data_IF_034339021147
#
_entry.id   IF_034339021147
#
_cell.length_a   1.000
_cell.length_b   1.000
_cell.length_c   1.000
_cell.angle_alpha   90.00
_cell.angle_beta   90.00
_cell.angle_gamma   90.00
#
_symmetry.space_group_name_H-M   'P 1'
#
loop_
_entity.id
_entity.type
_entity.pdbx_description
1 polymer ?
#
# COMPACT_ATOMS: atom_id res chain seq x y z
N UNK A 1 16.51 7.18 -10.11
CA UNK A 1 15.56 6.37 -10.04
C UNK A 1 14.44 6.18 -9.10
N UNK A 2 12.85 6.30 -8.63
CA UNK A 2 12.35 6.88 -7.73
C UNK A 2 11.64 5.48 -6.81
N UNK A 3 11.26 5.29 -5.10
CA UNK A 3 10.68 4.17 -4.42
C UNK A 3 9.64 3.52 -5.67
N UNK A 4 8.61 4.18 -6.09
CA UNK A 4 7.81 3.95 -6.74
C UNK A 4 7.45 4.54 -8.16
N UNK A 5 7.24 4.26 -9.40
CA UNK A 5 7.51 5.01 -10.66
C UNK A 5 6.54 6.21 -10.56
N UNK A 6 5.30 5.93 -10.36
CA UNK A 6 3.85 6.85 -10.20
C UNK A 6 4.43 8.21 -9.49
N UNK A 7 3.92 9.50 -10.08
CA UNK A 7 4.03 10.83 -9.86
C UNK A 7 2.55 11.19 -9.14
N UNK A 8 2.40 12.22 -8.80
CA UNK A 8 1.19 13.08 -7.84
C UNK A 8 0.80 13.62 -9.41
N UNK A 9 -0.43 13.13 -9.67
CA UNK A 9 -0.61 14.20 -10.69
C UNK A 9 -1.48 15.50 -10.23
N UNK A 10 -0.32 16.83 -11.05
CA UNK A 10 -0.42 17.94 -10.36
C UNK A 10 -1.57 18.78 -11.25
N UNK A 11 -1.89 18.28 -11.92
CA UNK A 11 -3.08 19.02 -12.67
C UNK A 11 -4.46 18.37 -12.21
N UNK A 12 -4.44 17.53 -11.83
CA UNK A 12 -5.86 16.94 -10.55
C UNK A 12 -5.86 17.14 -9.51
N UNK A 13 -4.74 17.64 -8.78
CA UNK A 13 -4.35 18.44 -7.62
C UNK A 13 -4.80 19.82 -7.69
N UNK A 14 -4.19 20.76 -8.62
CA UNK A 14 -4.44 21.74 -8.96
C UNK A 14 -6.29 22.21 -8.84
N UNK A 15 -6.49 20.90 -10.05
CA UNK A 15 -8.54 21.38 -10.06
C UNK A 15 -8.77 20.59 -8.81
N UNK A 16 -8.70 19.77 -7.94
CA UNK A 16 -8.85 19.74 -6.50
C UNK A 16 -8.56 21.32 -5.84
N UNK A 17 -7.98 21.57 -5.40
CA UNK A 17 -7.05 22.69 -4.54
C UNK A 17 -8.50 23.98 -5.14
N UNK A 18 -8.33 24.38 -6.56
CA UNK A 18 -9.71 25.24 -7.35
C UNK A 18 -10.69 25.04 -6.90
N UNK A 19 -11.23 23.64 -6.52
CA UNK A 19 -12.80 23.20 -7.03
C UNK A 19 -13.09 23.70 -4.99
N UNK A 20 -12.07 23.01 -3.90
CA UNK A 20 -12.03 23.18 -2.87
C UNK A 20 -12.17 24.71 -2.10
N UNK A 21 -11.51 25.75 -2.91
CA UNK A 21 -11.82 27.15 -2.62
C UNK A 21 -13.04 27.81 -3.07
N UNK A 22 -13.64 27.02 -4.01
CA UNK A 22 -14.98 27.48 -4.71
C UNK A 22 -15.88 26.79 -4.04
N UNK A 23 -15.60 25.71 -3.67
CA UNK A 23 -16.96 25.10 -1.98
C UNK A 23 -16.51 26.04 -1.15
N UNK A 24 -15.50 26.40 -0.38
CA UNK A 24 -14.89 27.04 0.59
C UNK A 24 -16.17 28.43 0.60
N UNK A 25 -16.26 29.36 -0.53
CA UNK A 25 -16.64 30.73 -0.92
C UNK A 25 -18.16 30.48 -1.50
N UNK A 26 -18.35 29.14 -1.93
CA UNK A 26 -19.71 29.30 -2.91
C UNK A 26 -20.75 27.99 -2.00
N UNK A 27 -19.95 27.35 -1.05
CA UNK A 27 -21.32 26.59 -0.81
C UNK A 27 -22.69 26.74 -0.41
N UNK A 28 -22.34 27.94 -0.07
CA UNK A 28 -23.90 28.37 0.69
C UNK A 28 -25.23 28.64 -0.61
N UNK A 29 -24.52 28.85 -1.45
CA UNK A 29 -25.98 28.59 -3.06
C UNK A 29 -26.20 26.91 -3.51
N UNK A 30 -25.48 26.19 -2.72
CA UNK A 30 -25.67 24.76 -3.25
C UNK A 30 -26.23 24.04 -2.18
N UNK A 31 -27.71 23.30 -2.78
CA UNK A 31 -28.60 22.70 -2.02
C UNK A 31 -29.66 23.75 -1.66
N UNK A 32 -30.58 22.80 -1.01
CA UNK A 32 -31.95 23.46 -0.47
C UNK A 32 -31.70 23.53 1.19
N UNK A 33 -30.99 24.26 1.66
CA UNK A 33 -30.39 24.40 3.62
C UNK A 33 -31.36 25.44 4.47
N UNK A 34 -32.00 26.61 3.88
CA UNK A 34 -32.99 27.35 4.08
C UNK A 34 -31.90 28.51 4.52
N UNK A 35 -30.81 28.94 4.43
CA UNK A 35 -29.83 29.10 5.68
C UNK A 35 -29.55 31.02 4.54
N UNK A 36 -29.49 31.71 4.48
CA UNK A 36 -28.90 32.75 4.72
C UNK A 36 -27.37 32.62 4.66
N UNK A 37 -26.21 33.25 3.73
CA UNK A 37 -24.71 32.99 3.37
C UNK A 37 -24.08 33.40 4.67
N UNK A 38 -23.98 33.70 5.79
CA UNK A 38 -23.87 34.35 7.15
C UNK A 38 -24.36 32.93 8.16
N UNK A 39 -25.75 32.46 8.43
CA UNK A 39 -25.79 31.82 8.75
C UNK A 39 -25.30 29.97 8.22
N UNK A 40 -25.02 29.98 7.27
CA UNK A 40 -24.44 29.04 6.56
C UNK A 40 -23.26 28.41 6.68
N UNK A 41 -21.78 29.71 6.87
CA UNK A 41 -21.03 29.04 7.25
C UNK A 41 -20.61 29.33 8.64
N UNK A 42 -21.62 30.23 9.88
CA UNK A 42 -21.66 30.10 11.35
C UNK A 42 -22.40 28.75 11.58
N UNK A 43 -23.34 28.11 11.23
CA UNK A 43 -23.55 27.34 12.16
C UNK A 43 -23.50 25.99 12.29
N UNK A 44 -21.78 25.78 11.59
CA UNK A 44 -21.05 24.44 10.98
C UNK A 44 -21.70 23.36 10.27
N UNK A 45 -22.67 23.93 9.66
CA UNK A 45 -23.31 22.89 8.98
C UNK A 45 -22.26 22.37 7.60
N UNK A 46 -21.44 23.37 6.80
CA UNK A 46 -20.46 23.35 6.02
C UNK A 46 -19.70 22.35 6.44
N UNK A 47 -18.76 23.10 7.49
CA UNK A 47 -18.00 21.78 8.26
C UNK A 47 -18.34 20.22 8.41
N UNK A 48 -19.07 20.55 9.49
CA UNK A 48 -20.13 19.11 9.13
C UNK A 48 -20.23 18.06 8.60
N UNK A 49 -21.13 18.80 7.28
CA UNK A 49 -20.80 17.97 5.76
C UNK A 49 -19.81 17.56 5.45
N UNK A 50 -19.08 17.95 5.07
CA UNK A 50 -17.09 18.03 4.62
C UNK A 50 -16.65 16.73 5.59
N UNK A 51 -16.66 16.67 6.63
CA UNK A 51 -16.32 15.82 7.95
C UNK A 51 -17.29 14.71 7.37
N UNK A 52 -18.69 15.00 7.71
CA UNK A 52 -19.62 13.38 7.23
C UNK A 52 -19.31 12.59 5.57
N UNK A 53 -18.81 13.99 4.62
CA UNK A 53 -18.51 13.34 3.29
C UNK A 53 -16.90 12.20 3.69
N UNK A 54 -15.96 13.22 4.05
CA UNK A 54 -15.17 12.81 4.53
C UNK A 54 -15.01 10.77 5.27
N UNK A 55 -15.96 10.89 5.94
CA UNK A 55 -16.33 9.60 6.71
C UNK A 55 -16.46 8.86 6.24
N UNK A 56 -17.68 8.78 5.00
CA UNK A 56 -18.14 7.84 4.34
C UNK A 56 -16.86 7.56 3.03
N UNK A 57 -16.45 8.62 2.81
CA UNK A 57 -15.07 7.73 1.64
C UNK A 57 -14.14 7.31 2.00
N UNK A 58 -13.99 7.60 3.61
CA UNK A 58 -13.18 6.58 4.39
C UNK A 58 -13.31 5.61 4.83
N UNK A 59 -14.47 5.46 5.29
CA UNK A 59 -15.86 3.95 5.72
C UNK A 59 -15.89 3.02 4.70
N UNK A 60 -15.62 3.27 3.42
CA UNK A 60 -16.50 2.48 2.33
C UNK A 60 -14.91 1.18 2.06
N UNK A 61 -14.78 0.37 3.23
CA UNK A 61 -14.08 -0.74 2.82
C UNK A 61 -14.57 -1.69 2.30
N UNK A 62 -15.94 -1.51 1.77
CA UNK A 62 -16.59 -2.54 1.00
C UNK A 62 -15.99 -2.51 -0.34
N UNK A 63 -15.63 -1.26 -1.20
CA UNK A 63 -15.04 -1.16 -2.19
C UNK A 63 -13.84 -1.71 -2.43
N UNK A 64 -12.91 -1.18 -1.29
CA UNK A 64 -11.48 -2.14 -1.62
C UNK A 64 -11.35 -3.51 -1.22
N UNK A 65 -12.43 -4.48 -0.13
CA UNK A 65 -12.66 -5.62 -0.21
C UNK A 65 -13.42 -6.53 -1.57
N UNK A 66 -14.32 -5.77 -2.11
CA UNK A 66 -14.50 -5.73 -3.70
C UNK A 66 -13.11 -6.38 -4.76
N UNK A 67 -12.58 -4.96 -4.49
CA UNK A 67 -11.12 -4.70 -5.17
C UNK A 67 -10.30 -6.54 -4.88
N UNK A 68 -10.03 -6.48 -3.93
CA UNK A 68 -9.52 -7.73 -3.47
C UNK A 68 -10.12 -8.79 -3.83
N UNK A 69 -11.14 -8.80 -3.55
CA UNK A 69 -12.08 -10.09 -4.19
C UNK A 69 -12.11 -10.56 -5.22
N UNK A 70 -12.08 -9.30 -6.75
CA UNK A 70 -12.09 -9.56 -7.79
C UNK A 70 -10.96 -9.90 -8.19
N UNK A 71 -9.79 -9.16 -8.07
CA UNK A 71 -7.96 -9.94 -8.00
C UNK A 71 -7.71 -11.78 -7.56
N UNK A 72 -8.31 -11.73 -6.10
CA UNK A 72 -8.43 -13.27 -5.84
C UNK A 72 -8.28 -14.11 -6.31
N UNK A 73 -10.18 -13.80 -6.88
CA UNK A 73 -10.83 -14.49 -8.29
C UNK A 73 -10.20 -14.91 -9.57
N UNK A 74 -9.87 -13.80 -9.74
CA UNK A 74 -9.34 -13.60 -10.97
C UNK A 74 -7.63 -14.73 -10.99
N UNK A 75 -6.66 -14.20 -10.04
CA UNK A 75 -5.73 -15.33 -9.76
C UNK A 75 -5.97 -16.63 -9.69
N UNK A 76 -7.51 -16.87 -8.82
CA UNK A 76 -7.98 -18.31 -8.92
C UNK A 76 -8.18 -19.18 -9.71
N UNK A 77 -8.95 -18.60 -10.68
CA UNK A 77 -9.84 -18.88 -11.73
C UNK A 77 -8.59 -19.14 -12.97
N UNK A 78 -7.44 -18.31 -12.94
CA UNK A 78 -6.14 -18.29 -13.61
C UNK A 78 -5.04 -18.83 -13.16
N UNK A 79 -5.45 -19.81 -12.15
CA UNK A 79 -4.99 -21.06 -11.61
C UNK A 79 -3.59 -20.79 -11.04
N UNK A 80 -3.28 -18.91 -10.82
CA UNK A 80 -2.16 -18.39 -9.92
C UNK A 80 -1.94 -18.93 -8.26
N UNK A 81 -3.15 -19.01 -8.26
CA UNK A 81 -3.17 -19.49 -6.70
C UNK A 81 -4.08 -20.40 -6.44
N UNK A 82 -3.84 -21.80 -5.54
CA UNK A 82 -5.26 -22.57 -5.55
C UNK A 82 -6.74 -22.20 -4.84
N UNK A 83 -6.71 -21.28 -4.10
CA UNK A 83 -7.70 -21.41 -3.41
C UNK A 83 -7.92 -19.93 -2.22
N UNK A 84 -8.40 -18.89 -1.91
CA UNK A 84 -8.29 -17.77 -0.81
C UNK A 84 -9.98 -18.06 -0.03
N UNK A 85 -9.66 -17.62 1.00
CA UNK A 85 -11.46 -16.96 1.91
C UNK A 85 -10.60 -15.22 2.46
N UNK A 86 -11.81 -14.70 3.07
CA UNK A 86 -11.74 -13.59 3.75
C UNK A 86 -11.51 -13.96 5.17
N UNK A 87 -10.99 -13.78 5.90
CA UNK A 87 -10.54 -14.20 7.57
C UNK A 87 -11.37 -13.49 8.67
N UNK A 88 -12.72 -12.34 7.97
CA UNK A 88 -13.73 -12.12 8.69
C UNK A 88 -13.43 -10.91 9.63
N UNK A 89 -14.14 -10.35 10.06
CA UNK A 89 -13.61 -8.60 10.82
C UNK A 89 -13.64 -9.46 12.43
N UNK A 90 -12.90 -10.63 12.43
CA UNK A 90 -12.71 -11.36 14.23
C UNK A 90 -11.11 -11.42 13.73
N UNK A 91 -10.74 -11.51 13.01
CA UNK A 91 -9.06 -11.87 12.94
C UNK A 91 -8.51 -10.84 12.67
N UNK A 92 -6.58 -10.92 12.73
CA UNK A 92 -5.72 -9.55 12.41
C UNK A 92 -5.67 -9.48 11.57
N UNK A 93 -6.00 -10.40 10.28
CA UNK A 93 -5.56 -10.41 8.69
C UNK A 93 -7.17 -10.35 7.92
N UNK A 94 -6.60 -9.80 6.62
CA UNK A 94 -7.92 -9.77 5.90
C UNK A 94 -8.47 -10.93 5.19
N UNK A 95 -7.38 -11.58 4.36
CA UNK A 95 -7.36 -13.11 3.87
C UNK A 95 -6.41 -14.18 4.13
N UNK A 96 -6.70 -15.17 3.84
CA UNK A 96 -5.66 -16.39 3.64
C UNK A 96 -5.40 -17.20 2.59
N UNK A 97 -4.42 -16.92 2.24
CA UNK A 97 -4.23 -17.57 0.28
C UNK A 97 -3.72 -19.06 0.22
N UNK A 98 -4.63 -19.92 -0.22
CA UNK A 98 -4.01 -21.42 -0.36
C UNK A 98 -3.21 -21.28 -1.66
N UNK A 99 -1.77 -21.76 -1.67
CA UNK A 99 -1.18 -21.33 -2.61
C UNK A 99 -0.91 -22.71 -3.40
N UNK A 100 -0.12 -23.00 -4.64
CA UNK A 100 -0.48 -23.96 -5.35
C UNK A 100 1.12 -25.23 -4.57
N UNK A 101 1.74 -24.65 -4.54
CA UNK A 101 2.46 -25.57 -3.39
C UNK A 101 1.95 -26.24 -2.36
N UNK A 102 0.95 -26.11 -1.90
CA UNK A 102 0.28 -25.94 -0.37
C UNK A 102 0.49 -25.17 0.88
N UNK A 103 1.20 -24.35 0.44
CA UNK A 103 1.72 -23.43 1.43
C UNK A 103 0.55 -22.24 1.66
N UNK A 104 0.69 -21.56 2.82
CA UNK A 104 -0.47 -20.43 3.54
C UNK A 104 0.19 -19.31 3.35
N UNK A 105 -0.29 -18.32 2.38
CA UNK A 105 -0.35 -17.15 2.38
C UNK A 105 -1.41 -15.93 2.80
N UNK A 106 -1.03 -15.23 3.79
CA UNK A 106 -1.73 -14.35 4.50
C UNK A 106 -1.51 -12.78 4.20
N UNK A 107 -2.42 -12.48 4.06
CA UNK A 107 -2.81 -10.73 3.03
C UNK A 107 -3.28 -9.82 4.32
N UNK A 108 -2.75 -8.83 4.80
CA UNK A 108 -3.58 -7.53 5.71
C UNK A 108 -3.77 -6.60 4.69
N UNK A 109 -4.55 -5.82 4.64
CA UNK A 109 -4.49 -4.75 3.61
C UNK A 109 -4.32 -3.92 4.56
N UNK A 110 -3.68 -2.63 4.11
CA UNK A 110 -3.13 -1.39 4.28
C UNK A 110 -3.84 -0.08 3.76
N UNK A 111 -4.16 1.29 4.12
CA UNK A 111 -4.35 2.82 3.66
C UNK A 111 -3.45 2.65 2.28
N UNK A 112 -3.41 4.12 2.00
CA UNK A 112 -2.18 4.83 1.57
C UNK A 112 -0.81 5.10 2.33
N UNK A 113 -0.72 3.90 3.34
CA UNK A 113 0.70 3.80 4.33
C UNK A 113 1.39 5.48 4.57
N UNK A 114 0.55 5.83 4.82
CA UNK A 114 0.26 7.08 5.49
C UNK A 114 0.47 7.50 6.63
N UNK A 115 -1.11 6.26 7.26
CA UNK A 115 -1.26 6.95 8.60
C UNK A 115 -1.00 5.63 9.77
N UNK A 116 -1.24 5.71 10.75
CA UNK A 116 -1.22 4.74 11.96
C UNK A 116 -1.10 3.50 11.99
N UNK A 117 -2.73 3.10 10.70
CA UNK A 117 -3.01 1.90 10.43
C UNK A 117 -1.76 1.06 9.78
N UNK A 118 -0.85 1.22 8.97
CA UNK A 118 0.66 0.69 8.63
C UNK A 118 1.07 0.13 9.89
N UNK A 119 1.43 0.74 11.16
CA UNK A 119 1.83 0.34 12.49
C UNK A 119 0.90 -1.12 13.03
N UNK A 120 -0.28 -1.40 12.84
CA UNK A 120 -1.23 -2.34 12.92
C UNK A 120 -1.14 -3.82 12.25
N UNK A 121 -0.08 -4.24 12.27
CA UNK A 121 -0.69 -5.90 11.73
C UNK A 121 0.15 -6.68 12.22
N UNK A 122 -0.21 -8.07 12.42
CA UNK A 122 0.56 -9.47 13.07
C UNK A 122 0.30 -10.60 12.19
N UNK A 123 1.52 -11.17 12.29
CA UNK A 123 1.81 -12.13 11.29
C UNK A 123 0.94 -13.94 11.67
N UNK A 124 0.00 -14.21 11.50
CA UNK A 124 -0.43 -15.42 12.14
C UNK A 124 0.20 -16.58 12.15
N UNK A 125 0.29 -17.79 13.05
CA UNK A 125 0.65 -18.66 13.26
C UNK A 125 0.89 -19.70 12.11
N UNK A 126 0.06 -20.18 11.53
CA UNK A 126 -0.02 -20.90 10.53
C UNK A 126 0.47 -20.36 9.00
N UNK A 127 0.51 -18.83 9.03
CA UNK A 127 1.47 -18.36 7.78
C UNK A 127 2.38 -18.71 7.48
N UNK A 128 3.30 -19.58 5.91
CA UNK A 128 3.91 -19.21 5.81
C UNK A 128 4.41 -18.00 5.29
N UNK A 129 3.66 -17.59 4.17
CA UNK A 129 4.23 -16.19 3.94
C UNK A 129 2.87 -15.30 4.17
N UNK A 130 3.34 -13.70 4.58
CA UNK A 130 3.03 -12.44 5.69
C UNK A 130 3.21 -11.39 4.69
N UNK A 131 1.91 -10.85 3.89
CA UNK A 131 2.28 -9.80 2.73
C UNK A 131 1.12 -9.04 3.10
N UNK A 132 1.42 -7.01 3.35
CA UNK A 132 0.80 -6.49 3.16
C UNK A 132 0.40 -5.69 1.85
N UNK A 133 -0.81 -5.21 1.65
CA UNK A 133 -0.95 -4.77 0.77
C UNK A 133 -2.13 -3.41 0.95
N UNK A 134 -1.00 -2.31 0.33
CA UNK A 134 -1.39 -1.05 0.22
C UNK A 134 -2.60 -1.03 -0.78
N UNK A 135 -4.38 -0.77 -0.36
CA UNK A 135 -4.82 0.04 -0.99
C UNK A 135 -5.19 1.34 -0.98
N UNK A 136 -4.93 2.37 -1.64
CA UNK A 136 -5.09 3.49 -1.60
C UNK A 136 -5.71 4.27 -2.65
N UNK A 137 -6.91 4.31 -2.41
CA UNK A 137 -7.99 5.03 -3.08
C UNK A 137 -8.00 5.95 -3.16
N UNK A 138 -7.36 6.95 -2.22
CA UNK A 138 -6.99 8.55 -2.52
C UNK A 138 -6.23 9.01 -3.35
N UNK A 139 -7.01 9.73 -4.55
CA UNK A 139 -5.62 10.09 -5.46
C UNK A 139 -5.21 11.70 -5.75
N UNK A 140 -5.56 12.22 -4.22
CA UNK A 140 -4.33 12.76 -3.63
C UNK A 140 -2.91 12.55 -2.86
N UNK A 141 -3.13 11.44 -2.43
CA UNK A 141 -2.03 11.10 -1.83
C UNK A 141 -0.44 10.94 -2.68
N UNK A 142 0.60 11.19 -2.43
CA UNK A 142 1.84 11.52 -2.63
C UNK A 142 2.14 9.68 -2.56
N UNK A 143 2.41 8.80 -3.68
CA UNK A 143 2.44 7.70 -3.82
C UNK A 143 4.35 7.40 -3.45
N UNK A 144 4.70 8.08 -3.89
CA UNK A 144 6.32 8.43 -3.72
C UNK A 144 6.57 8.40 -2.11
N UNK A 145 6.29 9.48 -1.37
CA UNK A 145 6.24 9.89 -0.39
C UNK A 145 5.62 9.08 0.62
N UNK A 146 4.64 8.20 0.06
CA UNK A 146 4.21 7.17 1.09
C UNK A 146 4.28 5.96 1.19
N UNK A 147 4.72 5.47 -0.05
CA UNK A 147 5.92 4.05 -0.35
C UNK A 147 7.35 4.17 0.52
N UNK A 148 8.26 5.24 0.38
CA UNK A 148 9.32 5.70 1.21
C UNK A 148 8.70 5.67 2.56
N UNK A 149 8.14 6.41 3.25
CA UNK A 149 7.42 6.52 4.04
C UNK A 149 7.00 5.49 4.80
N UNK A 150 6.41 4.59 4.17
CA UNK A 150 5.52 3.75 5.29
C UNK A 150 6.79 2.56 5.17
N UNK A 151 7.31 2.05 4.09
CA UNK A 151 8.45 1.31 4.13
C UNK A 151 9.47 1.46 5.43
N UNK A 152 10.33 2.66 5.38
CA UNK A 152 11.47 2.83 5.96
C UNK A 152 10.30 3.33 7.58
N UNK A 153 9.99 4.66 7.67
CA UNK A 153 9.44 4.79 8.85
C UNK A 153 8.54 4.18 9.75
N UNK A 154 7.96 3.08 8.88
CA UNK A 154 6.65 2.64 9.86
C UNK A 154 6.94 1.12 10.04
N UNK A 155 6.96 0.46 8.87
CA UNK A 155 7.03 -0.68 8.82
C UNK A 155 8.23 -1.92 9.13
N UNK A 156 9.24 -0.96 8.75
CA UNK A 156 10.66 -1.90 9.21
C UNK A 156 10.81 -1.56 10.53
N UNK A 157 10.39 0.03 11.57
CA UNK A 157 10.24 -0.11 12.72
C UNK A 157 9.77 -0.98 13.69
N UNK A 158 8.37 -1.56 13.08
CA UNK A 158 7.53 -2.18 13.70
C UNK A 158 8.19 -3.97 13.14
N UNK A 159 8.45 -4.08 12.81
CA UNK A 159 9.02 -5.59 11.99
C UNK A 159 10.39 -5.84 12.73
N UNK A 160 11.31 -4.65 12.99
CA UNK A 160 12.13 -4.97 14.26
C UNK A 160 11.64 -5.01 15.79
N UNK A 161 10.81 -3.61 15.85
CA UNK A 161 10.49 -3.90 17.45
C UNK A 161 9.52 -4.76 17.84
N UNK A 162 8.58 -5.17 17.07
CA UNK A 162 7.85 -6.56 17.29
C UNK A 162 8.32 -8.08 17.06
N UNK A 163 9.20 -7.88 16.50
CA UNK A 163 10.24 -9.22 15.93
C UNK A 163 9.08 -9.86 14.73
N UNK A 164 8.23 -8.80 14.01
CA UNK A 164 7.67 -9.37 13.42
C UNK A 164 8.13 -9.64 11.83
N UNK A 165 8.18 -10.86 11.38
CA UNK A 165 8.34 -11.43 9.71
C UNK A 165 6.82 -10.99 8.77
N UNK A 166 7.85 -9.55 7.93
CA UNK A 166 6.44 -9.15 7.06
C UNK A 166 7.69 -9.95 5.30
N UNK A 167 6.78 -10.47 4.72
CA UNK A 167 7.63 -11.15 3.35
C UNK A 167 7.63 -10.26 2.38
N UNK A 168 6.53 -9.42 1.93
CA UNK A 168 6.56 -8.74 0.91
C UNK A 168 5.36 -7.10 1.30
N UNK A 169 5.67 -6.59 0.45
CA UNK A 169 4.56 -5.12 0.42
C UNK A 169 4.21 -5.02 -1.00
N UNK A 170 2.64 -4.70 -1.35
CA UNK A 170 2.57 -5.15 -2.31
C UNK A 170 1.83 -3.22 -2.27
N UNK A 171 2.24 -2.26 -3.49
CA UNK A 171 1.13 -0.77 -3.69
C UNK A 171 0.65 -1.03 -4.69
N UNK A 172 -0.87 -1.16 -4.91
CA UNK A 172 -1.65 -1.50 -5.81
C UNK A 172 -3.05 -1.28 -5.63
N UNK A 173 -3.75 -0.87 -6.23
CA UNK A 173 -5.21 -0.46 -6.36
C UNK A 173 -6.03 -0.24 -7.30
N UNK A 174 -7.21 -0.26 -7.82
CA UNK A 174 -8.34 0.36 -8.73
C UNK A 174 -7.78 1.74 -8.91
N UNK A 175 -7.42 2.51 -8.70
CA UNK A 175 -6.74 4.08 -9.12
C UNK A 175 -5.74 4.06 -10.00
N UNK A 176 -4.55 3.13 -10.24
CA UNK A 176 -3.72 2.55 -10.62
C UNK A 176 -3.99 3.05 -12.03
N UNK A 177 -3.26 3.20 -12.77
CA UNK A 177 -3.14 3.92 -14.12
C UNK A 177 -4.21 3.85 -15.03
N UNK A 178 -5.55 4.74 -14.18
CA UNK A 178 -6.63 6.01 -14.10
C UNK A 178 -5.90 7.14 -14.58
N UNK A 179 -6.54 7.86 -15.03
CA UNK A 179 -6.39 9.88 -15.11
C UNK A 179 -6.39 10.10 -13.98
N UNK A 180 -6.50 9.63 -12.44
CA UNK A 180 -6.26 10.09 -11.46
C UNK A 180 -5.06 9.60 -10.79
N UNK A 181 -4.31 8.35 -11.14
CA UNK A 181 -2.67 7.52 -10.81
C UNK A 181 -2.30 6.99 -12.33
N UNK A 182 -1.86 7.70 -13.59
CA UNK A 182 -1.13 8.02 -14.60
C UNK A 182 -0.23 6.36 -14.10
N UNK A 183 0.40 5.14 -14.62
CA UNK A 183 0.95 4.34 -13.96
C UNK A 183 2.45 5.06 -15.23
N UNK A 184 3.32 4.86 -15.01
CA UNK A 184 4.32 4.37 -15.94
C UNK A 184 4.73 3.66 -16.51
N UNK A 185 4.41 2.45 -15.64
CA UNK A 185 4.55 1.12 -16.57
C UNK A 185 3.72 0.52 -17.73
N UNK A 186 2.64 1.14 -17.85
CA UNK A 186 1.89 0.77 -18.58
C UNK A 186 1.35 1.71 -19.71
N UNK A 187 2.10 2.87 -19.37
CA UNK A 187 2.03 4.04 -20.67
C UNK A 187 2.37 4.02 -21.56
N UNK A 188 3.97 3.22 -21.60
CA UNK A 188 4.56 2.67 -22.96
C UNK A 188 4.21 1.34 -23.73
N UNK A 189 3.87 0.41 -22.40
CA UNK A 189 3.54 -0.97 -22.50
C UNK A 189 1.66 -0.90 -22.05
N UNK A 190 0.50 -0.43 -23.07
CA UNK A 190 -0.60 -0.69 -22.67
C UNK A 190 -0.98 -1.93 -22.40
N UNK A 191 -0.53 -3.38 -23.59
CA UNK A 191 -0.64 -4.76 -23.30
C UNK A 191 -0.31 -5.05 -22.10
N UNK A 192 0.36 -4.67 -21.67
CA UNK A 192 0.35 -5.23 -19.59
C UNK A 192 -0.66 -4.57 -18.65
N UNK A 193 -1.79 -4.28 -19.21
CA UNK A 193 -3.32 -4.20 -18.63
C UNK A 193 -3.52 -5.54 -18.77
N UNK A 194 -4.40 -5.79 -17.72
CA UNK A 194 -5.20 -7.04 -17.24
C UNK A 194 -6.69 -6.31 -16.49
N UNK A 195 -7.30 -6.92 -17.48
CA UNK A 195 -8.92 -7.16 -17.25
C UNK A 195 -9.15 -7.63 -15.91
N UNK A 196 -9.59 -7.02 -14.87
CA UNK A 196 -10.37 -7.79 -14.03
C UNK A 196 -12.07 -7.31 -13.49
N UNK A 197 -12.75 -8.01 -13.95
CA UNK A 197 -14.06 -7.73 -13.89
C UNK A 197 -14.68 -6.77 -14.83
N UNK A 198 -14.43 -5.55 -13.77
CA UNK A 198 -14.63 -4.10 -14.59
C UNK A 198 -13.44 -3.04 -14.58
N UNK A 199 -12.11 -4.07 -13.76
CA UNK A 199 -11.25 -2.90 -13.88
C UNK A 199 -10.58 -3.37 -14.82
N UNK A 200 -9.27 -2.49 -15.03
CA UNK A 200 -8.17 -2.27 -16.18
C UNK A 200 -7.11 -2.13 -15.27
N UNK A 201 -6.71 -3.47 -14.73
CA UNK A 201 -5.48 -3.29 -14.11
C UNK A 201 -3.80 -3.11 -14.91
N UNK A 202 -3.22 -2.55 -14.13
CA UNK A 202 -1.67 -2.09 -14.15
C UNK A 202 -1.15 -3.32 -13.45
N UNK A 203 0.18 -3.61 -14.20
CA UNK A 203 1.58 -4.69 -13.06
C UNK A 203 1.51 -3.73 -11.75
N UNK A 204 1.23 -4.82 -10.57
CA UNK A 204 1.46 -3.95 -9.15
C UNK A 204 2.74 -3.71 -8.87
N UNK A 205 3.13 -2.86 -7.62
CA UNK A 205 4.74 -2.53 -7.48
C UNK A 205 4.75 -3.05 -6.42
N UNK A 206 5.36 -4.27 -6.47
CA UNK A 206 6.22 -5.08 -5.46
C UNK A 206 7.64 -4.99 -4.76
N UNK A 207 7.35 -5.10 -3.17
CA UNK A 207 8.45 -5.05 -2.56
C UNK A 207 9.09 -6.28 -1.97
N UNK A 208 9.64 -6.88 -2.25
CA UNK A 208 10.60 -7.70 -1.39
C UNK A 208 10.87 -8.14 -0.46
N UNK A 209 10.94 -8.46 0.67
CA UNK A 209 11.47 -7.77 2.40
C UNK A 209 12.53 -9.64 2.42
N UNK A 210 13.00 -9.12 3.45
CA UNK A 210 14.27 -10.20 4.01
C UNK A 210 13.24 -11.51 4.22
N UNK A 211 13.73 -12.90 4.81
CA UNK A 211 13.28 -13.70 5.00
C UNK A 211 13.24 -14.14 6.27
N UNK A 212 14.32 -12.98 7.30
CA UNK A 212 14.66 -13.44 8.49
C UNK A 212 14.53 -11.39 9.34
N UNK A 213 14.28 -11.99 10.76
CA UNK A 213 14.09 -10.52 11.29
C UNK A 213 15.26 -9.85 11.21
N UNK A 214 15.44 -8.34 11.26
CA UNK A 214 16.47 -7.61 11.27
C UNK A 214 16.91 -7.53 13.29
N UNK A 215 18.41 -8.13 13.05
CA UNK A 215 18.38 -7.94 14.92
C UNK A 215 19.64 -7.22 15.26
N UNK A 216 19.71 -6.62 15.79
CA UNK A 216 21.75 -6.08 15.90
C UNK A 216 22.82 -6.98 16.11
N UNK A 217 22.06 -8.00 17.08
CA UNK A 217 23.29 -9.13 17.49
C UNK A 217 23.43 -10.53 16.63
N UNK A 218 22.60 -10.67 16.03
CA UNK A 218 22.48 -12.14 15.35
C UNK A 218 21.95 -11.95 14.03
N UNK A 219 21.65 -10.97 13.23
CA UNK A 219 20.77 -10.48 11.96
C UNK A 219 20.89 -9.40 11.92
N UNK A 220 22.30 -8.36 11.79
CA UNK A 220 22.07 -7.21 11.26
C UNK A 220 22.21 -6.40 10.26
N UNK A 221 22.24 -7.45 9.47
CA UNK A 221 21.88 -6.80 8.00
C UNK A 221 21.26 -7.88 6.86
N UNK A 222 19.85 -8.06 7.41
CA UNK A 222 19.43 -9.30 6.39
C UNK A 222 19.01 -8.23 5.21
N UNK A 223 19.22 -9.36 3.89
CA UNK A 223 18.99 -8.46 2.73
C UNK A 223 17.61 -9.34 2.50
N UNK A 224 16.59 -8.65 1.40
CA UNK A 224 15.96 -9.23 0.31
C UNK A 224 15.70 -10.52 0.09
N UNK A 225 14.66 -11.48 0.55
CA UNK A 225 15.20 -13.12 -0.60
C UNK A 225 14.21 -12.81 -1.63
N UNK A 226 14.59 -13.60 -2.54
CA UNK A 226 13.97 -14.22 -3.79
C UNK A 226 12.81 -13.98 -4.13
N UNK A 227 12.18 -13.09 -4.99
CA UNK A 227 10.87 -13.39 -5.36
C UNK A 227 10.13 -14.62 -5.70
N UNK A 228 10.74 -15.64 -6.02
CA UNK A 228 10.44 -17.04 -6.23
C UNK A 228 10.33 -17.44 -4.58
N UNK A 229 11.05 -17.38 -3.61
CA UNK A 229 10.80 -18.11 -2.14
C UNK A 229 9.55 -17.12 -1.93
N UNK A 230 8.78 -16.18 -2.26
CA UNK A 230 7.97 -15.75 -1.95
C UNK A 230 6.62 -15.82 -2.71
N UNK A 231 5.52 -17.01 -2.89
CA UNK A 231 5.16 -17.48 -3.93
C UNK A 231 3.79 -16.82 -4.10
N UNK A 232 3.32 -16.09 -3.05
CA UNK A 232 2.16 -15.46 -3.33
C UNK A 232 2.51 -14.01 -3.94
N UNK A 233 3.89 -13.34 -3.78
CA UNK A 233 4.09 -12.22 -4.33
C UNK A 233 4.64 -12.82 -6.16
N UNK A 234 4.84 -13.71 -6.50
CA UNK A 234 5.24 -14.34 -7.64
C UNK A 234 4.34 -15.01 -8.20
N UNK A 235 2.87 -15.12 -7.69
CA UNK A 235 1.86 -15.47 -8.07
C UNK A 235 1.23 -14.81 -8.70
N UNK A 236 1.23 -13.13 -7.83
CA UNK A 236 0.45 -11.87 -8.19
C UNK A 236 1.61 -11.02 -9.45
N UNK A 237 3.00 -11.47 -9.91
CA UNK A 237 4.06 -10.67 -10.61
C UNK A 237 3.43 -11.23 -11.65
N UNK A 238 3.62 -12.72 -11.77
CA UNK A 238 2.72 -13.46 -12.75
C UNK A 238 1.55 -13.70 -13.51
N UNK A 239 0.67 -13.49 -12.77
CA UNK A 239 -0.66 -13.06 -13.47
C UNK A 239 -0.89 -11.78 -13.54
N UNK A 240 -0.02 -10.61 -13.22
CA UNK A 240 -0.37 -9.73 -14.03
C UNK A 240 0.99 -8.33 -14.48
N UNK A 241 1.33 -9.76 -15.18
CA UNK A 241 2.38 -9.39 -16.11
C UNK A 241 3.21 -8.51 -15.93
N UNK A 242 3.56 -8.01 -14.86
CA UNK A 242 5.15 -7.66 -13.99
C UNK A 242 6.52 -8.07 -14.72
N UNK A 243 7.00 -7.04 -15.12
CA UNK A 243 8.50 -7.15 -15.63
C UNK A 243 9.49 -7.20 -14.18
N UNK A 244 10.11 -8.33 -14.26
CA UNK A 244 11.40 -8.23 -13.07
C UNK A 244 12.05 -7.28 -12.73
N UNK A 245 12.75 -6.39 -13.66
CA UNK A 245 13.48 -5.32 -13.76
C UNK A 245 12.52 -4.44 -13.00
N UNK A 246 11.34 -4.15 -12.62
CA UNK A 246 10.70 -3.20 -11.91
C UNK A 246 10.37 -3.67 -10.43
N UNK A 247 10.51 -5.16 -10.00
CA UNK A 247 10.51 -5.80 -8.98
C UNK A 247 11.34 -5.24 -7.44
N UNK A 248 11.47 -4.82 -6.67
CA UNK A 248 11.90 -3.75 -5.64
C UNK A 248 12.19 -4.90 -4.45
N UNK A 249 13.56 -4.50 -4.09
CA UNK A 249 13.94 -5.22 -2.74
C UNK A 249 14.81 -4.98 -1.75
N UNK A 250 14.08 -4.87 -0.52
CA UNK A 250 14.42 -4.21 0.72
C UNK A 250 14.99 -4.90 1.18
N UNK A 251 16.05 -4.50 2.24
CA UNK A 251 17.86 -4.28 2.64
C UNK A 251 17.05 -3.60 4.23
N UNK A 252 17.34 -4.11 5.09
CA UNK A 252 17.31 -3.75 6.56
C UNK A 252 19.12 -3.69 7.21
N UNK A 253 19.24 -3.20 7.56
CA UNK A 253 20.42 -2.78 7.99
C UNK A 253 20.25 -2.12 9.82
N UNK A 254 20.96 -2.85 10.93
CA UNK A 254 20.65 -2.49 12.31
C UNK A 254 21.85 -2.73 12.96
N UNK A 255 21.53 -1.57 13.88
CA UNK A 255 23.25 -1.51 14.37
C UNK A 255 22.52 -0.65 16.27
N UNK A 256 23.19 -1.48 17.17
CA UNK A 256 23.11 -0.25 18.12
C UNK A 256 24.40 0.57 17.99
N UNK A 257 24.14 2.13 18.79
CA UNK A 257 25.05 3.02 19.39
C UNK A 257 24.42 3.57 20.50
N UNK A 258 24.90 3.31 21.30
CA UNK A 258 24.67 3.61 22.78
C UNK A 258 23.50 2.76 23.25
N UNK A 259 22.66 3.47 23.60
CA UNK A 259 21.25 3.03 24.00
C UNK A 259 19.92 2.89 23.02
N UNK A 260 20.17 3.64 21.64
CA UNK A 260 19.38 3.52 20.69
C UNK A 260 20.13 2.21 19.80
N UNK A 261 18.46 1.50 18.90
CA UNK A 261 19.01 0.97 17.94
C UNK A 261 18.03 1.56 16.25
N UNK A 262 19.45 1.99 16.10
CA UNK A 262 19.06 2.84 14.58
C UNK A 262 19.21 1.72 13.40
N UNK A 263 18.58 2.07 12.35
CA UNK A 263 18.22 1.42 11.41
C UNK A 263 18.12 1.98 9.81
N UNK A 264 19.41 1.29 9.15
CA UNK A 264 19.20 1.93 7.62
C UNK A 264 18.37 1.25 6.36
N UNK A 265 17.31 1.32 5.74
CA UNK A 265 16.90 0.82 4.81
C UNK A 265 17.34 1.19 3.24
N UNK A 266 17.90 -0.01 2.41
CA UNK A 266 18.20 0.21 1.20
C UNK A 266 16.82 -0.30 0.40
N UNK A 267 16.55 0.07 -0.64
CA UNK A 267 15.41 -0.19 -1.51
C UNK A 267 16.36 -0.26 -2.82
N UNK A 268 16.48 -1.85 -3.27
CA UNK A 268 17.07 -2.19 -4.94
C UNK A 268 16.32 -2.30 -5.64
N UNK A 269 16.41 -2.35 -7.27
CA UNK A 269 15.64 -2.61 -8.39
C UNK A 269 16.44 -2.57 -9.37
N UNK A 270 16.09 -4.22 -10.17
CA UNK A 270 17.33 -3.85 -11.38
C UNK A 270 18.89 -4.21 -11.04
N UNK A 271 19.50 -4.78 -9.80
CA UNK A 271 20.59 -4.96 -9.46
C UNK A 271 20.70 -3.36 -8.81
N UNK A 272 20.38 -2.31 -8.75
CA UNK A 272 20.51 -1.04 -8.45
C UNK A 272 20.14 -0.49 -7.32
N UNK A 273 21.18 0.24 -6.76
CA UNK A 273 20.03 1.05 -5.76
C UNK A 273 19.28 2.22 -6.08
N UNK A 274 18.06 2.01 -5.36
CA UNK A 274 17.04 3.17 -5.36
C UNK A 274 17.07 3.72 -4.73
N UNK A 275 17.12 3.54 -3.85
CA UNK A 275 17.31 4.34 -2.33
C UNK A 275 18.08 4.25 -1.30
N UNK A 276 18.36 4.61 -0.26
CA UNK A 276 19.06 4.70 1.21
C UNK A 276 18.87 5.44 1.78
N UNK A 277 18.38 4.78 3.00
CA UNK A 277 18.15 6.22 4.03
C UNK A 277 19.98 6.25 5.08
N UNK A 278 19.86 7.63 6.03
CA UNK A 278 21.12 7.12 6.63
C UNK A 278 20.65 6.52 7.57
N UNK A 279 21.54 5.94 8.89
CA UNK A 279 21.31 5.35 10.22
C UNK A 279 20.47 6.28 10.99
N UNK A 280 19.32 6.04 11.02
CA UNK A 280 17.80 6.29 11.56
C UNK A 280 17.35 5.92 12.95
N UNK A 281 17.42 6.37 13.91
CA UNK A 281 17.12 6.12 15.58
C UNK A 281 15.60 5.25 15.55
N UNK A 282 15.10 4.21 15.97
CA UNK A 282 13.86 3.37 15.69
C UNK A 282 12.97 3.98 17.26
N UNK A 283 12.57 5.15 16.96
CA UNK A 283 11.39 5.93 17.91
C UNK A 283 10.02 5.24 18.03
N UNK A 284 10.12 4.31 19.54
CA UNK A 284 9.04 4.25 19.93
C UNK A 284 7.59 5.22 19.84
N UNK A 285 6.56 5.54 19.29
CA UNK A 285 5.28 6.01 19.42
C UNK A 285 4.15 5.79 20.39
#
# INVERSE_FOLDING_TARGET
MTVVPCEQNAELRRKIERFAETLKVQAHTLGDHGLNEQEFYNSGLFRGAIERIRGQFSATMREKREFVHHVLNFMQDGGFIRDWESAGDANRHDYSVQLNSGRIGVIELKGCLDGNNTNIFERPPHANEFILWSVCTNPGADPRHNAWSGIHTRLSAEIISREQRVDGVLIWDMVCGTIGRPCPKTQKHPERMTEVGHYSLTPPCIYVLPATIPSPRNNPAPTAQDLRDVELLSAFSDCFRCDLAEINFVDFEVQHKGAETLRTTRIRRAGEEVRCSEATAIRRA
#
